data_IF_780727914164
#
_entry.id   IF_780727914164
#
_cell.length_a   1.000
_cell.length_b   1.000
_cell.length_c   1.000
_cell.angle_alpha   90.00
_cell.angle_beta   90.00
_cell.angle_gamma   90.00
#
_symmetry.space_group_name_H-M   'P 1'
#
loop_
_entity.id
_entity.type
_entity.pdbx_description
1 polymer ?
#
# COMPACT_ATOMS: atom_id res chain seq x y z
N UNK A 1 -19.14 43.19 59.10
CA UNK A 1 -17.82 43.50 59.49
C UNK A 1 -17.32 42.57 57.85
N UNK A 2 -17.51 44.19 57.14
CA UNK A 2 -16.84 44.00 55.82
C UNK A 2 -15.58 44.07 55.43
N UNK A 3 -14.67 42.85 55.08
CA UNK A 3 -13.64 43.01 54.05
C UNK A 3 -13.90 42.48 52.70
N UNK A 4 -13.50 43.30 52.17
CA UNK A 4 -12.78 43.45 50.28
C UNK A 4 -11.00 42.84 50.85
N UNK A 5 -11.17 42.12 49.89
CA UNK A 5 -9.59 42.13 49.12
C UNK A 5 -9.49 42.18 47.62
N UNK A 6 -8.69 42.71 47.53
CA UNK A 6 -8.50 43.61 45.92
C UNK A 6 -7.85 42.57 45.15
N UNK A 7 -8.01 42.03 44.16
CA UNK A 7 -7.09 41.74 43.32
C UNK A 7 -5.92 42.19 42.58
N UNK A 8 -4.83 41.49 42.56
CA UNK A 8 -3.37 41.64 41.63
C UNK A 8 -3.96 40.83 40.18
N UNK A 9 -3.74 41.41 39.09
CA UNK A 9 -3.73 41.06 38.12
C UNK A 9 -2.02 40.92 37.74
N UNK A 10 -1.70 39.69 36.83
CA UNK A 10 -0.44 39.64 36.62
C UNK A 10 -0.81 39.48 34.90
N UNK A 11 0.06 40.16 34.54
CA UNK A 11 0.08 40.28 33.15
C UNK A 11 0.99 39.38 32.23
N UNK A 12 0.60 37.91 31.94
CA UNK A 12 1.37 36.88 31.50
C UNK A 12 1.04 36.79 30.00
N UNK A 13 2.15 37.79 29.22
CA UNK A 13 2.05 37.90 27.85
C UNK A 13 2.51 36.32 27.42
N UNK A 14 1.36 35.77 26.81
CA UNK A 14 1.32 34.54 25.90
C UNK A 14 2.72 34.82 25.02
N UNK A 15 3.55 34.17 24.63
CA UNK A 15 4.53 34.12 23.18
C UNK A 15 4.18 32.90 22.59
N UNK A 16 3.27 33.39 21.88
CA UNK A 16 2.79 32.55 20.73
C UNK A 16 3.78 31.92 19.99
N UNK A 17 4.15 30.65 20.37
CA UNK A 17 5.28 29.84 19.30
C UNK A 17 4.67 29.65 18.04
N UNK A 18 4.60 30.04 17.01
CA UNK A 18 4.14 29.60 15.84
C UNK A 18 4.67 28.19 15.30
N UNK A 19 4.38 27.82 15.24
CA UNK A 19 4.67 25.86 14.82
C UNK A 19 4.81 26.02 14.16
N UNK A 20 5.17 25.90 12.86
CA UNK A 20 4.80 26.03 11.17
C UNK A 20 4.80 24.38 11.44
N UNK A 21 3.53 23.81 10.98
CA UNK A 21 3.61 22.78 10.39
C UNK A 21 3.37 22.79 9.61
N UNK A 22 4.95 22.05 8.86
CA UNK A 22 4.94 21.53 7.69
C UNK A 22 4.44 20.53 7.50
N UNK A 23 3.25 20.42 6.33
CA UNK A 23 2.77 19.45 5.81
C UNK A 23 3.59 18.93 4.86
N UNK A 24 3.84 17.61 5.65
CA UNK A 24 4.86 16.38 4.74
C UNK A 24 4.65 16.63 3.82
N UNK A 25 5.38 17.11 2.23
CA UNK A 25 5.22 17.24 1.08
C UNK A 25 4.80 15.88 0.85
N UNK A 26 4.26 15.11 0.35
CA UNK A 26 4.07 13.86 -0.21
C UNK A 26 4.72 14.11 -1.56
N UNK A 27 6.10 12.98 -1.25
CA UNK A 27 7.10 12.97 -2.06
C UNK A 27 6.96 12.69 -3.85
N UNK A 28 7.20 13.34 -4.06
CA UNK A 28 6.63 13.05 -5.59
C UNK A 28 7.02 12.22 -6.11
N UNK A 29 7.06 11.78 -7.29
CA UNK A 29 7.69 10.69 -8.38
C UNK A 29 8.76 11.26 -8.83
N UNK A 30 9.46 10.31 -8.89
CA UNK A 30 11.28 10.90 -9.55
C UNK A 30 10.86 11.00 -10.91
N UNK A 31 11.05 12.04 -11.72
CA UNK A 31 10.95 12.40 -13.03
C UNK A 31 11.65 11.32 -13.80
N UNK A 32 12.73 10.48 -13.74
CA UNK A 32 13.44 9.65 -14.34
C UNK A 32 12.04 8.63 -14.87
N UNK A 33 10.69 8.35 -13.87
CA UNK A 33 9.91 7.40 -14.27
C UNK A 33 8.82 8.19 -14.78
N UNK A 34 8.83 9.30 -15.27
CA UNK A 34 7.89 10.01 -15.66
C UNK A 34 7.43 9.05 -16.87
N UNK A 35 6.04 8.80 -17.69
CA UNK A 35 5.41 8.34 -18.94
C UNK A 35 6.30 7.17 -18.80
N UNK A 36 6.61 6.42 -17.31
CA UNK A 36 6.78 5.00 -17.66
C UNK A 36 5.43 4.39 -17.03
N UNK A 37 6.09 2.64 -17.35
CA UNK A 37 5.05 1.59 -16.76
C UNK A 37 6.10 0.96 -15.79
N UNK A 38 6.04 0.06 -14.92
CA UNK A 38 5.95 -1.06 -14.08
C UNK A 38 5.73 -1.97 -13.91
N UNK A 39 5.90 -3.22 -14.22
CA UNK A 39 5.05 -4.54 -14.29
C UNK A 39 5.82 -5.21 -13.05
N UNK A 40 5.01 -6.00 -12.46
CA UNK A 40 5.33 -6.47 -11.17
C UNK A 40 4.81 -7.64 -11.32
N UNK A 41 5.43 -8.71 -10.88
CA UNK A 41 4.43 -10.30 -10.86
C UNK A 41 5.13 -10.96 -9.48
N UNK A 42 3.95 -11.90 -9.13
CA UNK A 42 4.69 -12.04 -8.12
C UNK A 42 3.17 -13.46 -7.47
N UNK A 43 3.55 -14.66 -6.78
CA UNK A 43 2.62 -15.71 -6.23
C UNK A 43 2.57 -15.06 -4.82
N UNK A 44 1.58 -15.36 -4.02
CA UNK A 44 1.36 -15.24 -2.64
C UNK A 44 0.99 -16.59 -2.19
N UNK A 45 0.47 -17.22 -1.16
CA UNK A 45 0.19 -18.25 -0.45
C UNK A 45 -0.55 -18.26 0.68
N UNK A 46 -1.10 -18.09 1.62
CA UNK A 46 -1.96 -17.84 2.95
C UNK A 46 -2.35 -18.95 3.17
N UNK A 47 -1.89 -20.11 3.71
CA UNK A 47 -2.67 -21.35 4.10
C UNK A 47 -3.76 -20.70 5.29
N UNK A 48 -5.07 -21.58 4.79
CA UNK A 48 -6.60 -20.97 5.37
C UNK A 48 -7.71 -21.62 5.30
N UNK A 49 -8.26 -22.07 6.04
CA UNK A 49 -9.62 -22.40 6.33
C UNK A 49 -10.85 -21.70 5.95
N UNK A 50 -11.67 -21.80 5.41
CA UNK A 50 -12.51 -20.74 4.65
C UNK A 50 -14.01 -20.96 5.93
N UNK A 51 -14.65 -19.74 5.87
CA UNK A 51 -16.45 -19.99 7.06
C UNK A 51 -17.25 -21.50 6.30
N UNK A 52 -16.64 -21.96 5.37
CA UNK A 52 -17.81 -22.87 4.80
C UNK A 52 -16.74 -24.26 5.36
N UNK A 53 -15.73 -24.31 5.40
CA UNK A 53 -15.18 -25.40 5.70
C UNK A 53 -13.90 -25.39 4.58
N UNK A 54 -13.97 -25.04 3.73
CA UNK A 54 -12.92 -25.28 2.24
C UNK A 54 -11.88 -24.95 2.57
N UNK A 55 -10.65 -25.33 2.14
CA UNK A 55 -8.82 -25.02 2.41
C UNK A 55 -8.98 -23.86 1.14
N UNK A 56 -8.09 -22.97 1.42
CA UNK A 56 -7.84 -21.83 0.27
C UNK A 56 -5.25 -22.00 0.78
N UNK A 57 -4.90 -23.49 0.09
CA UNK A 57 -3.94 -23.62 0.10
C UNK A 57 -3.21 -23.92 -1.85
N UNK A 58 -4.25 -23.09 -2.52
CA UNK A 58 -3.12 -22.76 -3.66
C UNK A 58 -2.68 -21.27 -3.57
N UNK A 59 -1.17 -21.19 -4.30
CA UNK A 59 -0.52 -19.74 -4.56
C UNK A 59 -1.95 -18.91 -5.40
N UNK A 60 -1.86 -17.84 -5.15
CA UNK A 60 -2.56 -16.80 -6.03
C UNK A 60 -1.49 -15.84 -6.89
N UNK A 61 -1.71 -16.06 -7.89
CA UNK A 61 -0.73 -15.05 -8.82
C UNK A 61 -1.75 -13.49 -8.82
N UNK A 62 -0.51 -12.43 -8.60
CA UNK A 62 -0.53 -11.27 -9.01
C UNK A 62 0.24 -10.67 -9.62
N UNK A 63 -0.55 -10.00 -10.70
CA UNK A 63 0.19 -9.14 -11.52
C UNK A 63 -0.32 -7.62 -11.12
N UNK A 64 0.34 -7.03 -11.45
CA UNK A 64 0.09 -5.34 -11.20
C UNK A 64 1.14 -4.39 -12.13
N UNK A 65 0.33 -3.55 -13.16
CA UNK A 65 0.85 -2.97 -13.97
C UNK A 65 0.76 -1.48 -13.53
N UNK A 66 1.81 -0.46 -13.45
CA UNK A 66 1.63 0.98 -12.43
C UNK A 66 2.37 1.72 -13.69
N UNK A 67 1.77 2.43 -14.26
CA UNK A 67 1.96 3.88 -14.18
C UNK A 67 1.93 5.25 -14.28
N UNK A 68 3.60 5.50 -14.35
CA UNK A 68 3.93 7.20 -13.67
C UNK A 68 3.48 7.74 -14.81
N UNK A 69 2.69 9.16 -14.69
CA UNK A 69 2.40 10.39 -15.72
C UNK A 69 3.59 11.32 -15.93
N UNK A 70 3.01 11.90 -16.82
CA UNK A 70 4.08 13.33 -16.87
C UNK A 70 3.92 14.05 -16.16
N UNK A 71 2.97 13.86 -14.85
CA UNK A 71 2.50 15.00 -13.81
C UNK A 71 3.44 14.09 -12.51
N UNK A 72 3.77 13.07 -12.32
CA UNK A 72 3.99 12.18 -11.64
C UNK A 72 2.92 11.62 -10.71
N UNK A 73 1.80 11.37 -11.69
CA UNK A 73 0.92 10.33 -10.44
C UNK A 73 0.54 9.15 -10.96
N UNK A 74 0.57 8.18 -10.16
CA UNK A 74 0.59 6.86 -10.39
C UNK A 74 -1.03 6.06 -10.56
N UNK A 75 -0.88 5.48 -11.51
CA UNK A 75 -1.98 5.12 -11.88
C UNK A 75 -1.51 3.52 -11.47
N UNK A 76 -2.57 2.12 -11.57
CA UNK A 76 -2.52 0.86 -11.23
C UNK A 76 -3.48 0.25 -11.39
N UNK A 77 -3.40 -0.74 -12.47
CA UNK A 77 -4.25 -2.03 -12.52
C UNK A 77 -3.39 -3.48 -11.95
N UNK A 78 -4.48 -4.02 -10.96
CA UNK A 78 -3.92 -5.43 -10.63
C UNK A 78 -4.71 -6.28 -11.11
N UNK A 79 -4.31 -7.69 -11.46
CA UNK A 79 -4.67 -8.85 -11.89
C UNK A 79 -4.35 -9.80 -11.01
N UNK A 80 -5.11 -10.58 -10.31
CA UNK A 80 -5.04 -11.74 -9.34
C UNK A 80 -6.00 -12.89 -9.69
N UNK A 81 -5.33 -14.14 -9.77
CA UNK A 81 -6.14 -14.93 -10.14
C UNK A 81 -5.67 -16.56 -9.04
N UNK A 82 -6.36 -17.34 -9.28
CA UNK A 82 -6.63 -18.49 -8.16
C UNK A 82 -7.78 -19.39 -8.63
N UNK A 83 -7.04 -20.89 -9.08
CA UNK A 83 -7.56 -21.63 -9.74
C UNK A 83 -8.93 -20.57 -10.82
N UNK A 84 -9.85 -21.00 -10.79
CA UNK A 84 -10.99 -20.68 -11.67
C UNK A 84 -11.30 -19.10 -11.54
N UNK A 85 -10.82 -18.67 -10.13
CA UNK A 85 -11.55 -17.55 -9.80
C UNK A 85 -10.49 -16.38 -10.23
N UNK A 86 -10.83 -15.06 -10.85
CA UNK A 86 -9.87 -13.74 -11.48
C UNK A 86 -10.53 -12.68 -10.78
N UNK A 87 -9.53 -11.65 -10.66
CA UNK A 87 -10.37 -10.42 -10.47
C UNK A 87 -9.29 -9.65 -10.97
N UNK A 88 -9.82 -8.52 -11.97
CA UNK A 88 -9.39 -7.14 -11.93
C UNK A 88 -9.42 -5.66 -11.31
N UNK A 89 -8.35 -4.81 -10.91
CA UNK A 89 -9.21 -3.81 -10.29
C UNK A 89 -8.28 -2.34 -11.08
N UNK A 90 -8.56 -1.81 -11.54
CA UNK A 90 -7.73 -0.51 -12.00
C UNK A 90 -7.86 0.58 -10.56
N UNK A 91 -6.83 1.66 -10.40
CA UNK A 91 -6.57 2.85 -9.18
C UNK A 91 -6.21 3.77 -10.02
N UNK A 92 -6.86 5.02 -9.69
CA UNK A 92 -6.42 6.40 -9.81
C UNK A 92 -5.25 6.78 -8.90
N UNK A 93 -4.75 8.21 -8.91
CA UNK A 93 -4.09 8.47 -7.67
C UNK A 93 -4.91 9.03 -6.70
N UNK A 94 -5.78 9.02 -6.80
CA UNK A 94 -6.83 9.24 -5.65
C UNK A 94 -7.43 9.03 -4.46
N UNK A 95 -7.44 7.17 -5.18
CA UNK A 95 -7.49 6.10 -5.17
C UNK A 95 -7.06 5.36 -3.59
N UNK A 96 -6.88 6.06 -2.29
CA UNK A 96 -6.40 5.75 -0.81
C UNK A 96 -7.02 4.10 -0.41
N UNK A 97 -8.20 3.74 -0.58
CA UNK A 97 -9.13 3.06 -0.05
C UNK A 97 -8.33 1.74 -0.06
N UNK A 98 -9.01 0.38 0.62
CA UNK A 98 -8.67 -0.76 0.75
C UNK A 98 -7.59 -1.27 -0.26
N UNK A 99 -6.81 -0.94 0.32
CA UNK A 99 -5.39 -1.41 0.61
C UNK A 99 -4.42 -1.28 -0.60
N UNK A 100 -4.19 0.03 -1.26
CA UNK A 100 -3.70 -0.03 -2.12
C UNK A 100 -3.10 1.00 -2.82
N UNK A 101 -3.27 2.28 -2.09
CA UNK A 101 -2.69 3.74 -2.08
C UNK A 101 -0.91 3.05 -2.24
N UNK A 102 -0.60 3.58 -3.58
CA UNK A 102 0.71 3.34 -3.85
C UNK A 102 1.65 5.21 -4.42
N UNK A 103 2.61 4.84 -2.91
CA UNK A 103 3.65 6.35 -2.88
C UNK A 103 4.88 6.34 -2.89
N UNK A 104 5.83 7.47 -3.18
CA UNK A 104 7.07 7.54 -3.28
C UNK A 104 7.83 7.67 -1.62
N UNK A 105 8.21 6.79 -1.36
CA UNK A 105 9.17 7.47 -0.72
C UNK A 105 10.97 7.36 -1.11
N UNK A 106 11.28 8.41 -1.54
CA UNK A 106 12.43 8.73 -1.92
C UNK A 106 12.07 7.71 -3.53
N UNK A 107 13.59 6.88 -3.55
CA UNK A 107 13.51 6.04 -4.47
C UNK A 107 12.72 4.67 -4.96
N UNK A 108 11.56 4.84 -3.94
CA UNK A 108 11.14 3.39 -3.80
C UNK A 108 9.61 4.00 -3.70
N UNK A 109 8.75 3.05 -4.13
CA UNK A 109 7.60 3.02 -4.30
C UNK A 109 6.60 1.96 -3.22
N UNK A 110 6.34 2.53 -2.28
CA UNK A 110 5.25 1.50 -1.17
C UNK A 110 4.18 1.64 -1.46
N UNK A 111 3.43 0.59 -1.41
CA UNK A 111 2.04 0.18 -1.13
C UNK A 111 1.46 -0.44 -0.15
N UNK A 112 0.64 -0.05 0.61
CA UNK A 112 0.04 -1.19 1.84
C UNK A 112 -1.44 -1.95 1.75
N UNK A 113 -1.30 -2.98 1.22
CA UNK A 113 -2.76 -3.87 1.48
C UNK A 113 -3.35 -3.93 2.82
N UNK A 114 -4.66 -3.91 3.35
CA UNK A 114 -5.17 -4.14 4.33
C UNK A 114 -5.98 -5.41 4.60
N UNK A 115 -6.01 -6.34 5.24
CA UNK A 115 -6.81 -7.87 5.41
C UNK A 115 -7.93 -7.08 6.69
N UNK A 116 -8.56 -8.07 6.67
CA UNK A 116 -9.66 -7.94 7.88
C UNK A 116 -8.73 -7.84 9.02
N UNK A 117 -7.86 -8.75 9.59
CA UNK A 117 -6.84 -8.74 10.20
C UNK A 117 -5.78 -8.98 9.62
N UNK A 118 -4.15 -7.70 9.91
CA UNK A 118 -3.12 -7.96 9.47
C UNK A 118 -3.34 -6.69 7.85
N UNK A 119 -1.81 -7.08 7.78
CA UNK A 119 -1.74 -6.19 6.14
C UNK A 119 -0.51 -6.55 5.23
N UNK A 120 -0.64 -6.34 4.27
CA UNK A 120 0.57 -6.86 3.33
C UNK A 120 1.26 -5.27 3.24
N UNK A 121 2.95 -5.10 2.70
CA UNK A 121 3.34 -4.09 2.78
C UNK A 121 4.30 -4.56 1.21
N UNK A 122 3.71 -3.65 0.01
CA UNK A 122 4.59 -4.04 -0.88
C UNK A 122 5.53 -2.55 -1.19
N UNK A 123 6.72 -3.39 -1.32
CA UNK A 123 7.83 -2.23 -1.64
C UNK A 123 8.94 -2.24 -3.09
N UNK A 124 8.76 -1.48 -3.55
CA UNK A 124 9.42 -1.45 -5.45
C UNK A 124 10.65 -0.56 -5.28
N UNK A 125 11.58 -1.15 -5.37
CA UNK A 125 13.16 -0.38 -4.87
C UNK A 125 13.40 -0.13 -6.66
N UNK A 126 13.98 1.02 -6.99
CA UNK A 126 14.49 1.15 -8.31
C UNK A 126 15.97 1.35 -7.89
N UNK A 127 16.97 0.88 -9.25
CA UNK A 127 18.20 1.07 -9.34
C UNK A 127 18.39 2.97 -9.45
N UNK A 128 19.60 3.34 -9.11
CA UNK A 128 19.49 4.88 -9.33
C UNK A 128 19.19 5.16 -10.52
N UNK A 129 19.42 4.64 -11.53
CA UNK A 129 19.43 4.70 -13.40
C UNK A 129 18.00 4.48 -13.85
N UNK A 130 17.04 4.28 -12.55
CA UNK A 130 15.57 3.70 -13.14
C UNK A 130 15.49 2.97 -13.89
N UNK A 131 16.51 2.27 -14.45
CA UNK A 131 16.18 0.85 -15.83
C UNK A 131 15.59 -0.40 -14.97
N UNK A 132 15.96 -0.47 -14.02
CA UNK A 132 15.75 -1.55 -13.59
C UNK A 132 14.87 -1.46 -12.19
N UNK A 133 14.10 -2.70 -11.58
CA UNK A 133 13.82 -2.35 -10.45
C UNK A 133 13.54 -3.58 -9.39
N UNK A 134 13.40 -3.79 -8.25
CA UNK A 134 12.71 -4.94 -7.38
C UNK A 134 11.84 -5.08 -6.65
N UNK A 135 11.47 -6.02 -6.43
CA UNK A 135 10.14 -6.02 -5.62
C UNK A 135 9.70 -6.79 -4.16
N UNK A 136 9.89 -6.42 -2.87
CA UNK A 136 9.76 -7.00 -2.02
C UNK A 136 8.01 -6.89 -1.29
N UNK A 137 7.69 -8.14 -1.01
CA UNK A 137 6.22 -8.08 -0.10
C UNK A 137 6.38 -8.68 1.13
N UNK A 138 5.92 -8.14 2.22
CA UNK A 138 5.91 -8.79 3.47
C UNK A 138 4.51 -8.63 4.05
N UNK A 139 4.13 -9.91 4.80
CA UNK A 139 2.76 -10.03 5.18
C UNK A 139 3.08 -9.94 6.67
N UNK A 140 2.15 -9.01 7.41
CA UNK A 140 2.14 -8.86 8.27
C UNK A 140 1.18 -9.65 9.53
N UNK A 141 0.81 -9.78 10.57
CA UNK A 141 -0.58 -10.28 11.58
C UNK A 141 -0.47 -8.83 12.27
N UNK A 142 -1.62 -8.88 12.62
CA UNK A 142 -2.54 -8.34 13.67
C UNK A 142 -2.05 -9.00 15.12
N UNK A 143 -1.15 -7.80 15.99
CA UNK A 143 -0.53 -8.57 16.92
C UNK A 143 -0.54 -10.20 17.45
N UNK A 144 -0.43 -11.08 16.50
CA UNK A 144 0.30 -12.82 16.74
C UNK A 144 -1.31 -13.08 15.92
N UNK A 145 -2.48 -12.02 16.00
CA UNK A 145 -3.50 -13.21 15.28
C UNK A 145 -3.66 -13.83 13.72
N UNK A 146 -4.56 -14.65 13.50
CA UNK A 146 -4.10 -15.16 12.31
C UNK A 146 -4.85 -14.15 11.06
N UNK A 147 -4.38 -14.36 10.46
CA UNK A 147 -4.81 -12.98 9.26
C UNK A 147 -6.56 -13.49 8.86
N UNK A 148 -7.20 -12.59 8.58
CA UNK A 148 -8.42 -13.01 8.03
C UNK A 148 -8.57 -11.56 7.15
N UNK A 149 -9.29 -12.64 5.74
CA UNK A 149 -8.60 -11.98 4.59
C UNK A 149 -10.57 -12.42 3.55
N UNK A 150 -10.88 -11.93 2.69
CA UNK A 150 -11.96 -12.36 1.61
C UNK A 150 -10.98 -12.80 0.68
N UNK A 151 -11.35 -14.22 0.46
CA UNK A 151 -11.23 -14.51 -1.05
C UNK A 151 -11.74 -14.02 -2.30
N UNK A 152 -10.80 -14.10 -3.59
CA UNK A 152 -12.06 -14.13 -4.72
C UNK A 152 -12.77 -14.47 -5.17
N UNK A 153 -13.19 -15.38 -4.77
CA UNK A 153 -14.53 -16.63 -4.67
C UNK A 153 -16.04 -15.88 -3.39
N UNK A 154 -15.18 -14.66 -2.67
CA UNK A 154 -15.90 -14.05 -1.77
C UNK A 154 -16.01 -14.85 -0.07
N UNK A 155 -15.59 -15.51 0.15
CA UNK A 155 -15.21 -16.42 1.03
C UNK A 155 -14.67 -15.95 1.86
N UNK A 156 -14.61 -15.48 2.94
CA UNK A 156 -13.80 -15.07 4.24
C UNK A 156 -13.00 -16.16 5.00
N UNK A 157 -11.67 -16.42 4.90
CA UNK A 157 -10.71 -17.02 5.19
C UNK A 157 -10.05 -16.90 6.45
N UNK A 158 -9.47 -17.53 7.35
CA UNK A 158 -8.84 -17.38 8.54
C UNK A 158 -7.17 -18.43 8.40
N UNK A 159 -6.27 -17.67 8.31
CA UNK A 159 -5.01 -18.46 8.40
C UNK A 159 -4.78 -19.44 9.15
N UNK A 160 -4.04 -20.50 8.57
CA UNK A 160 -3.77 -21.11 9.54
C UNK A 160 -2.41 -21.48 9.47
N UNK A 161 -1.33 -20.89 8.70
CA UNK A 161 -0.29 -21.09 8.79
C UNK A 161 0.63 -19.75 8.23
N UNK A 162 1.77 -19.65 8.16
CA UNK A 162 2.29 -18.15 7.57
C UNK A 162 2.05 -18.24 6.11
N UNK A 163 2.21 -16.62 5.65
CA UNK A 163 2.40 -16.27 4.55
C UNK A 163 3.48 -16.70 3.51
N UNK A 164 3.44 -17.00 2.59
CA UNK A 164 4.74 -17.19 1.69
C UNK A 164 4.46 -16.40 0.25
N UNK A 165 5.59 -15.46 -0.35
CA UNK A 165 5.01 -15.05 -1.21
C UNK A 165 6.29 -15.63 -2.18
N UNK A 166 6.00 -15.55 -3.08
CA UNK A 166 7.69 -16.46 -4.54
C UNK A 166 7.32 -16.00 -5.70
N UNK A 167 8.15 -15.96 -6.43
CA UNK A 167 8.18 -15.45 -8.00
C UNK A 167 7.94 -14.15 -8.14
N UNK A 168 8.13 -13.20 -7.68
CA UNK A 168 8.84 -11.75 -7.96
C UNK A 168 9.94 -11.27 -8.81
N UNK A 169 8.77 -10.69 -9.76
CA UNK A 169 9.72 -10.23 -10.71
C UNK A 169 9.00 -8.74 -11.06
N UNK A 170 10.01 -7.55 -11.69
CA UNK A 170 10.08 -6.15 -11.91
C UNK A 170 10.97 -5.78 -12.69
N UNK A 171 10.04 -5.25 -13.91
CA UNK A 171 10.41 -4.25 -14.98
C UNK A 171 9.99 -3.11 -15.30
N UNK A 172 10.68 -2.21 -15.84
CA UNK A 172 10.15 -1.19 -16.47
C UNK A 172 10.14 -0.85 -18.00
N UNK A 173 9.34 -0.19 -18.45
CA UNK A 173 8.99 0.07 -19.92
C UNK A 173 8.23 1.54 -19.94
N UNK A 174 8.89 2.12 -20.94
CA UNK A 174 8.63 3.58 -21.50
C UNK A 174 7.19 3.24 -22.15
N UNK A 175 6.12 4.51 -21.76
CA UNK A 175 4.43 4.46 -22.33
C UNK A 175 3.78 4.11 -21.10
N UNK A 176 2.37 4.31 -21.34
CA UNK A 176 1.51 4.11 -20.81
C UNK A 176 0.75 2.70 -21.28
N UNK A 177 1.03 1.61 -20.05
CA UNK A 177 0.48 0.50 -20.40
C UNK A 177 -0.79 0.20 -20.23
N UNK A 178 -1.39 0.63 -19.68
CA UNK A 178 -2.68 0.66 -18.90
C UNK A 178 -3.64 1.49 -20.13
N UNK A 179 -3.25 2.70 -21.29
CA UNK A 179 -4.43 2.89 -22.42
C UNK A 179 -4.87 1.75 -23.51
N UNK A 180 -4.70 0.36 -22.88
CA UNK A 180 -4.83 -0.39 -24.12
C UNK A 180 -6.19 -1.25 -23.91
#
# INVERSE_FOLDING_TARGET
MTMRLSTLACLAAPLALYLSTATPASAQAPKQLYNKSVFVGMSVSIPARGTDGSSADRPRSVQRVIYISSAGRVFAKVTRAVGKNQQQKERGPEDTGGGGGLRFVGNRLTGVLQFQSGASLMNIDFDPSFQSCTVNVIVGRDSGKPIVFKGLNGITYTSTGPPVVGGQSCSIRDGNALAN
#
